data_IF_916805460246
#
_entry.id   IF_916805460246
#
_cell.length_a   1.000
_cell.length_b   1.000
_cell.length_c   1.000
_cell.angle_alpha   90.00
_cell.angle_beta   90.00
_cell.angle_gamma   90.00
#
_symmetry.space_group_name_H-M   'P 1'
#
loop_
_entity.id
_entity.type
_entity.pdbx_description
1 polymer ?
#
# COMPACT_ATOMS: atom_id res chain seq x y z
N UNK A 1 -16.65 10.43 2.74
CA UNK A 1 -15.22 10.12 2.53
C UNK A 1 -14.58 9.64 3.87
N UNK A 2 -14.23 8.79 4.14
CA UNK A 2 -13.21 8.28 5.55
C UNK A 2 -12.78 10.02 6.17
N UNK A 3 -12.15 9.88 7.41
CA UNK A 3 -11.35 11.15 8.19
C UNK A 3 -9.66 10.16 8.00
N UNK A 4 -8.91 11.20 8.47
CA UNK A 4 -7.71 10.40 8.32
C UNK A 4 -7.71 9.89 9.81
N UNK A 5 -8.38 10.22 10.45
CA UNK A 5 -8.03 9.26 11.72
C UNK A 5 -8.81 7.81 11.67
N UNK A 6 -9.68 7.78 11.07
CA UNK A 6 -10.28 6.42 10.48
C UNK A 6 -9.42 5.87 9.77
N UNK A 7 -8.87 6.33 8.58
CA UNK A 7 -7.65 5.32 7.87
C UNK A 7 -6.17 4.90 8.92
N UNK A 8 -6.13 5.95 9.58
CA UNK A 8 -5.14 5.37 10.36
C UNK A 8 -5.47 4.46 11.37
N UNK A 9 -6.63 4.26 12.09
CA UNK A 9 -7.54 3.05 12.82
C UNK A 9 -7.37 1.73 11.89
N UNK A 10 -7.70 2.16 10.65
CA UNK A 10 -7.29 0.77 9.98
C UNK A 10 -6.02 0.19 9.97
N UNK A 11 -5.52 1.01 9.27
CA UNK A 11 -3.52 0.82 8.92
C UNK A 11 -2.90 0.16 10.61
N UNK A 12 -3.75 0.69 11.78
CA UNK A 12 -3.16 -0.15 12.52
C UNK A 12 -3.96 -1.40 13.01
N UNK A 13 -5.06 -1.71 12.54
CA UNK A 13 -5.97 -2.75 12.99
C UNK A 13 -4.83 -3.74 11.67
N UNK A 14 -4.92 -3.49 10.57
CA UNK A 14 -4.11 -4.46 9.43
C UNK A 14 -2.87 -4.74 10.51
N UNK A 15 -1.68 -3.93 10.77
CA UNK A 15 -0.24 -4.12 11.57
C UNK A 15 -0.14 -5.21 12.64
N UNK A 16 -1.95 -5.04 13.43
CA UNK A 16 -2.02 -6.32 14.47
C UNK A 16 -2.63 -7.59 13.62
N UNK A 17 -2.58 -7.75 12.61
CA UNK A 17 -3.35 -9.35 11.82
C UNK A 17 -2.01 -9.82 12.20
N UNK A 18 -1.12 -9.23 11.94
CA UNK A 18 0.03 -10.49 11.95
C UNK A 18 1.23 -10.07 12.51
N UNK A 19 2.00 -10.74 13.52
CA UNK A 19 2.91 -10.46 14.05
C UNK A 19 4.04 -10.07 12.83
N UNK A 20 4.53 -10.67 11.84
CA UNK A 20 5.45 -10.28 10.60
C UNK A 20 4.82 -9.31 10.06
N UNK A 21 3.78 -8.60 9.68
CA UNK A 21 3.53 -7.26 9.45
C UNK A 21 4.22 -6.07 9.45
N UNK A 22 4.47 -5.50 8.48
CA UNK A 22 6.44 -4.56 8.85
C UNK A 22 5.06 -3.28 8.82
N UNK A 23 4.71 -2.67 7.72
CA UNK A 23 3.66 -0.98 7.60
C UNK A 23 2.05 -1.83 6.99
N UNK A 24 1.61 -1.21 7.41
CA UNK A 24 0.16 -0.43 6.71
C UNK A 24 -0.05 0.57 6.25
N UNK A 25 -0.21 1.35 4.96
CA UNK A 25 0.06 2.57 4.16
C UNK A 25 -1.16 2.25 3.40
N UNK A 26 -1.94 3.94 3.18
CA UNK A 26 -2.96 4.36 2.01
C UNK A 26 -2.37 5.27 1.50
N UNK A 27 -2.63 5.15 0.35
CA UNK A 27 -1.85 6.05 -0.34
C UNK A 27 -3.05 6.81 -1.48
N UNK A 28 -3.12 7.87 -1.86
CA UNK A 28 -4.13 8.52 -2.99
C UNK A 28 -3.46 8.03 -4.71
N UNK A 29 -4.19 8.54 -5.37
CA UNK A 29 -4.40 8.11 -6.82
C UNK A 29 -2.91 9.27 -7.22
N UNK A 30 -2.44 9.80 -6.92
CA UNK A 30 -1.03 10.35 -7.07
C UNK A 30 0.51 9.90 -6.39
N UNK A 31 0.07 9.16 -5.32
CA UNK A 31 1.13 9.00 -5.12
C UNK A 31 1.29 8.91 -3.73
N UNK A 32 1.01 9.95 -3.10
CA UNK A 32 1.23 10.76 -1.47
C UNK A 32 -0.04 9.91 -0.65
N UNK A 33 0.79 9.11 0.39
CA UNK A 33 0.49 9.00 1.95
C UNK A 33 -0.66 9.43 1.89
N UNK A 34 -1.64 9.13 2.51
CA UNK A 34 -2.99 9.77 3.32
C UNK A 34 -2.73 8.96 5.15
N UNK A 35 -2.44 8.12 5.05
CA UNK A 35 -2.76 7.67 6.58
C UNK A 35 -1.65 6.15 6.39
N UNK A 36 -0.91 6.02 8.04
CA UNK A 36 -0.97 4.66 8.07
C UNK A 36 0.58 4.93 8.25
N UNK A 37 1.79 3.56 8.23
CA UNK A 37 3.46 3.85 8.07
C UNK A 37 3.97 2.32 8.48
N UNK A 38 5.15 2.68 9.11
CA UNK A 38 5.99 1.53 9.63
C UNK A 38 5.33 1.09 11.28
N UNK A 39 5.39 0.24 11.22
CA UNK A 39 5.46 -0.73 12.74
C UNK A 39 5.99 -0.65 13.85
N UNK A 40 6.03 0.26 14.86
CA UNK A 40 6.45 0.65 15.86
C UNK A 40 7.58 -0.28 15.87
N UNK A 41 8.91 0.38 16.26
CA UNK A 41 9.84 -0.28 16.51
C UNK A 41 10.66 -1.13 15.22
N UNK A 42 10.17 -0.94 14.19
CA UNK A 42 10.77 -1.69 12.97
C UNK A 42 11.22 -0.26 12.01
N UNK A 43 12.58 -0.91 11.46
CA UNK A 43 13.11 -0.04 10.72
C UNK A 43 12.71 -0.70 8.81
N UNK A 44 12.87 0.17 8.06
CA UNK A 44 12.08 0.46 6.44
C UNK A 44 13.53 -0.14 5.92
N UNK A 45 13.14 -0.94 5.13
CA UNK A 45 14.08 -1.48 4.16
C UNK A 45 14.30 -0.40 2.90
N UNK A 46 13.67 0.50 2.90
CA UNK A 46 13.98 1.45 1.51
C UNK A 46 13.91 2.73 2.71
N UNK A 47 14.72 4.06 1.74
CA UNK A 47 15.02 5.23 2.21
C UNK A 47 13.60 5.87 2.24
N UNK A 48 13.12 7.08 2.68
CA UNK A 48 11.83 7.92 2.45
C UNK A 48 11.34 8.10 0.84
N UNK A 49 12.93 8.22 0.00
CA UNK A 49 12.90 8.83 -1.18
C UNK A 49 12.05 7.36 -2.30
N UNK A 50 13.09 6.56 -1.57
CA UNK A 50 11.95 4.78 -2.81
C UNK A 50 10.91 4.85 -2.26
N UNK A 51 10.63 4.90 -1.24
CA UNK A 51 9.02 4.46 -0.46
C UNK A 51 8.33 5.96 -1.30
N UNK A 52 8.53 6.84 -1.75
CA UNK A 52 7.58 7.89 -2.26
C UNK A 52 7.22 7.36 -4.17
N UNK A 53 8.69 6.77 -4.54
CA UNK A 53 8.92 6.00 -5.47
C UNK A 53 8.05 5.05 -5.94
N UNK A 54 7.98 3.85 -4.71
CA UNK A 54 7.15 2.74 -4.71
C UNK A 54 5.54 3.52 -4.99
N UNK A 55 5.32 4.41 -3.90
CA UNK A 55 3.79 4.95 -3.93
C UNK A 55 3.19 5.28 -5.39
N UNK A 56 4.28 5.97 -5.89
CA UNK A 56 3.48 6.93 -7.44
C UNK A 56 3.79 5.29 -8.21
N UNK A 57 4.88 4.46 -8.08
CA UNK A 57 4.48 3.58 -9.22
C UNK A 57 3.60 2.38 -8.98
N UNK A 58 3.37 2.39 -7.75
CA UNK A 58 1.93 1.49 -7.02
C UNK A 58 0.17 2.55 -8.00
N UNK A 59 0.68 3.52 -7.37
CA UNK A 59 -0.82 4.26 -8.17
C UNK A 59 -0.58 4.08 -9.89
N UNK A 60 0.26 4.22 -10.45
CA UNK A 60 0.35 4.34 -11.61
C UNK A 60 -0.16 2.58 -11.91
N UNK A 61 0.30 1.47 -12.00
CA UNK A 61 0.34 0.29 -11.75
C UNK A 61 -1.61 -0.27 -11.91
N UNK A 62 -1.87 0.70 -10.60
CA UNK A 62 -3.44 0.58 -10.69
C UNK A 62 -4.12 1.37 -11.68
N UNK A 63 -3.96 2.42 -12.15
CA UNK A 63 -4.47 3.22 -13.23
C UNK A 63 -4.06 1.95 -14.47
N UNK A 64 -2.91 1.53 -15.14
CA UNK A 64 -2.48 1.30 -16.28
C UNK A 64 -3.35 -0.02 -15.95
N UNK A 65 -3.94 -0.94 -14.85
CA UNK A 65 -4.59 -2.22 -15.06
C UNK A 65 -6.02 -1.93 -14.95
N UNK A 66 -7.02 -0.58 -14.78
CA UNK A 66 -8.24 -0.29 -15.21
C UNK A 66 -8.01 -0.22 -16.88
N UNK A 67 -6.88 0.14 -17.22
CA UNK A 67 -7.61 0.57 -19.20
C UNK A 67 -8.13 -1.36 -19.38
N UNK A 68 -7.57 -2.44 -18.75
CA UNK A 68 -8.16 -3.31 -19.04
C UNK A 68 -9.11 -4.27 -18.35
N UNK A 69 -9.78 -3.59 -17.61
CA UNK A 69 -11.15 -3.79 -16.76
C UNK A 69 -12.47 -4.81 -17.40
N UNK A 70 -12.30 -3.58 -19.16
CA UNK A 70 -13.53 -4.23 -19.59
C UNK A 70 -13.58 -5.78 -20.31
N UNK A 71 -11.91 -6.05 -20.52
CA UNK A 71 -11.65 -7.41 -20.99
C UNK A 71 -11.48 -8.32 -19.84
N UNK A 72 -10.84 -8.37 -18.87
CA UNK A 72 -10.39 -8.75 -17.81
C UNK A 72 -11.21 -8.38 -16.69
N UNK A 73 -12.42 -8.05 -16.29
CA UNK A 73 -12.74 -7.57 -14.89
C UNK A 73 -11.63 -6.58 -14.60
N UNK A 74 -12.41 -6.35 -12.76
CA UNK A 74 -11.91 -5.59 -11.90
C UNK A 74 -10.60 -6.13 -11.35
N UNK A 75 -9.46 -5.04 -11.05
CA UNK A 75 -8.65 -5.78 -9.87
C UNK A 75 -8.69 -5.92 -8.90
N UNK A 76 -8.66 -7.04 -7.93
CA UNK A 76 -9.15 -6.79 -6.84
C UNK A 76 -8.23 -6.33 -5.78
N UNK A 77 -6.89 -7.46 -6.35
CA UNK A 77 -5.47 -6.89 -5.58
C UNK A 77 -4.14 -7.27 -6.69
N UNK A 78 -3.53 -6.87 -5.94
CA UNK A 78 -1.74 -7.35 -6.71
C UNK A 78 -0.76 -7.35 -5.56
N UNK A 79 -0.02 -8.45 -6.03
CA UNK A 79 1.18 -9.13 -5.56
C UNK A 79 2.39 -9.09 -5.58
N UNK A 80 3.44 -8.74 -5.18
CA UNK A 80 4.71 -8.59 -5.13
C UNK A 80 5.44 -9.99 -4.49
N UNK A 81 5.58 -11.05 -4.69
CA UNK A 81 6.46 -11.83 -3.75
C UNK A 81 8.16 -11.15 -4.34
N UNK A 82 9.23 -11.08 -3.18
CA UNK A 82 10.53 -10.36 -3.08
C UNK A 82 11.06 -11.71 -2.42
N UNK A 83 11.83 -11.66 -2.16
CA UNK A 83 13.26 -12.10 -1.27
C UNK A 83 13.50 -11.84 -0.16
N UNK A 84 12.79 -10.63 0.50
CA UNK A 84 13.00 -9.85 1.75
C UNK A 84 11.52 -9.50 2.25
N UNK A 85 10.31 -9.95 1.37
CA UNK A 85 8.98 -8.70 1.73
C UNK A 85 8.57 -9.22 0.48
N UNK A 86 7.04 -9.16 1.20
CA UNK A 86 5.86 -9.67 0.43
C UNK A 86 5.26 -8.13 0.33
N UNK A 87 4.44 -7.31 -0.93
CA UNK A 87 3.99 -6.25 -0.97
C UNK A 87 2.72 -6.63 -1.71
N UNK A 88 1.06 -6.31 -0.52
CA UNK A 88 0.00 -6.48 -1.39
C UNK A 88 -0.51 -5.19 -1.07
N UNK A 89 -1.14 -5.19 -2.70
CA UNK A 89 -1.62 -3.75 -2.94
C UNK A 89 -3.48 -3.72 -3.06
N UNK A 90 -4.06 -3.22 -2.78
CA UNK A 90 -5.61 -3.15 -2.80
C UNK A 90 -6.00 -2.28 -3.63
N UNK A 91 -6.48 -1.63 -4.48
CA UNK A 91 -7.15 -0.49 -5.70
C UNK A 91 -8.58 0.18 -4.97
#
# INVERSE_FOLDING_TARGET
MASVEELEKICQKIIKLDPLMRSARIINSRGHLTAGGMKKGMLSLESQKQDEMMFMELALRVRMRHEFDKEFGEVHFSMSYRDKVIVMSFP
#
